data_IF_942793303911
#
_entry.id   IF_942793303911
#
_cell.length_a   1.000
_cell.length_b   1.000
_cell.length_c   1.000
_cell.angle_alpha   90.00
_cell.angle_beta   90.00
_cell.angle_gamma   90.00
#
_symmetry.space_group_name_H-M   'P 1'
#
loop_
_entity.id
_entity.type
_entity.pdbx_description
1 polymer ?
#
# COMPACT_ATOMS: atom_id res chain seq x y z
N UNK A 1 0.68 -25.19 -33.63
CA UNK A 1 1.40 -26.01 -33.01
C UNK A 1 1.47 -27.05 -31.81
N UNK A 2 1.29 -28.06 -32.30
CA UNK A 2 0.34 -29.64 -31.87
C UNK A 2 1.39 -29.42 -29.91
N UNK A 3 0.69 -30.21 -29.54
CA UNK A 3 1.99 -30.40 -27.62
C UNK A 3 2.74 -31.15 -28.01
N UNK A 4 3.01 -31.73 -28.66
CA UNK A 4 4.40 -32.83 -28.98
C UNK A 4 5.45 -31.85 -29.23
N UNK A 5 4.65 -30.81 -30.08
CA UNK A 5 6.04 -30.06 -30.71
C UNK A 5 6.24 -28.76 -29.58
N UNK A 6 5.82 -28.36 -28.83
CA UNK A 6 5.63 -27.63 -27.68
C UNK A 6 6.81 -27.84 -26.78
N UNK A 7 6.56 -29.08 -26.62
CA UNK A 7 6.93 -30.33 -25.44
C UNK A 7 8.99 -30.09 -26.31
N UNK A 8 8.87 -30.72 -27.16
CA UNK A 8 10.07 -30.83 -27.78
C UNK A 8 10.81 -29.59 -27.88
N UNK A 9 10.04 -28.50 -28.37
CA UNK A 9 11.10 -26.96 -27.89
C UNK A 9 11.21 -26.50 -26.60
N UNK A 10 10.34 -27.01 -25.60
CA UNK A 10 10.84 -26.81 -24.21
C UNK A 10 12.24 -27.58 -23.93
N UNK A 11 12.18 -28.92 -24.24
CA UNK A 11 13.28 -29.48 -23.67
C UNK A 11 14.79 -29.21 -24.65
N UNK A 12 14.36 -28.97 -25.92
CA UNK A 12 15.61 -28.35 -26.45
C UNK A 12 16.23 -27.17 -25.29
N UNK A 13 15.15 -26.48 -25.35
CA UNK A 13 15.23 -25.50 -24.41
C UNK A 13 16.59 -25.43 -23.12
N UNK A 14 16.04 -26.21 -22.51
CA UNK A 14 16.60 -27.14 -21.38
C UNK A 14 17.84 -26.96 -21.41
N UNK A 15 17.58 -28.17 -22.26
CA UNK A 15 19.34 -29.09 -22.83
C UNK A 15 20.29 -27.76 -23.08
N UNK A 16 19.89 -26.66 -24.13
CA UNK A 16 20.47 -25.66 -24.44
C UNK A 16 21.35 -25.13 -22.95
N UNK A 17 20.58 -24.82 -22.07
CA UNK A 17 20.90 -23.88 -20.74
C UNK A 17 21.50 -24.91 -19.75
N UNK A 18 21.19 -25.80 -19.85
CA UNK A 18 21.87 -26.70 -19.19
C UNK A 18 23.85 -26.88 -19.57
N UNK A 19 23.46 -26.61 -21.29
CA UNK A 19 25.10 -26.52 -21.91
C UNK A 19 25.78 -25.59 -21.59
N UNK A 20 25.17 -24.38 -21.39
CA UNK A 20 25.99 -23.01 -21.11
C UNK A 20 26.01 -22.77 -19.26
N UNK A 21 25.60 -23.73 -18.02
CA UNK A 21 26.10 -23.36 -17.24
C UNK A 21 27.27 -24.51 -16.89
N UNK A 22 27.69 -25.59 -18.17
CA UNK A 22 29.33 -26.02 -18.07
C UNK A 22 30.59 -25.75 -18.53
N UNK A 23 29.99 -24.25 -18.94
CA UNK A 23 30.98 -23.43 -19.46
C UNK A 23 31.61 -23.63 -20.63
N UNK A 24 30.90 -24.03 -21.15
CA UNK A 24 30.79 -23.68 -23.01
C UNK A 24 31.43 -22.78 -23.28
N UNK A 25 32.53 -22.57 -23.93
CA UNK A 25 32.74 -21.42 -24.84
C UNK A 25 31.41 -21.26 -26.13
N UNK A 26 30.78 -20.06 -26.33
CA UNK A 26 29.95 -20.00 -27.37
C UNK A 26 30.78 -19.78 -29.00
N UNK A 27 31.77 -20.08 -29.33
CA UNK A 27 32.34 -20.00 -30.12
C UNK A 27 32.09 -20.72 -31.60
N UNK A 28 31.67 -22.52 -31.27
CA UNK A 28 31.93 -23.06 -32.38
C UNK A 28 30.54 -24.15 -32.75
N UNK A 29 29.51 -23.38 -32.15
CA UNK A 29 27.80 -24.29 -32.63
C UNK A 29 27.41 -23.47 -33.73
N UNK A 30 27.68 -22.80 -34.58
CA UNK A 30 26.90 -21.41 -35.32
C UNK A 30 26.38 -22.13 -36.99
N UNK A 31 26.57 -23.27 -37.61
CA UNK A 31 26.75 -23.65 -37.96
C UNK A 31 25.66 -24.31 -38.77
N UNK A 32 24.90 -25.39 -37.83
CA UNK A 32 24.08 -26.26 -37.84
C UNK A 32 23.03 -26.27 -37.15
N UNK A 33 21.97 -24.95 -37.68
CA UNK A 33 20.52 -25.23 -37.36
C UNK A 33 19.63 -24.29 -38.52
N UNK A 34 19.00 -25.44 -39.30
CA UNK A 34 17.84 -24.86 -40.31
C UNK A 34 16.17 -24.56 -39.71
N UNK A 35 16.01 -23.35 -40.16
CA UNK A 35 14.83 -23.14 -40.35
C UNK A 35 14.21 -22.48 -39.04
N UNK A 36 13.83 -21.08 -38.96
CA UNK A 36 12.40 -20.20 -39.27
C UNK A 36 12.72 -19.01 -38.22
N UNK A 37 12.52 -17.90 -39.33
CA UNK A 37 12.24 -16.74 -38.84
C UNK A 37 11.16 -16.72 -37.46
N UNK A 38 10.69 -17.81 -37.09
CA UNK A 38 9.43 -17.68 -35.67
C UNK A 38 10.65 -18.05 -34.44
N UNK A 39 11.79 -18.62 -35.15
CA UNK A 39 12.47 -19.19 -33.45
C UNK A 39 13.44 -18.62 -33.11
N UNK A 40 14.04 -17.24 -33.80
CA UNK A 40 14.91 -16.46 -33.69
C UNK A 40 13.53 -15.68 -32.91
N UNK A 41 12.51 -15.25 -33.09
CA UNK A 41 11.55 -14.17 -32.83
C UNK A 41 10.82 -14.89 -31.24
N UNK A 42 11.01 -16.16 -30.54
CA UNK A 42 10.56 -17.00 -29.31
C UNK A 42 11.80 -16.59 -28.64
N UNK A 43 13.19 -16.47 -29.01
CA UNK A 43 14.38 -16.66 -28.36
C UNK A 43 14.61 -15.14 -28.38
N UNK A 44 14.55 -14.30 -28.67
CA UNK A 44 14.18 -12.91 -28.50
C UNK A 44 12.94 -12.07 -27.42
N UNK A 45 11.89 -12.80 -27.62
CA UNK A 45 10.78 -12.93 -26.71
C UNK A 45 11.22 -13.68 -25.72
N UNK A 46 11.80 -14.50 -25.24
CA UNK A 46 12.35 -14.85 -24.01
C UNK A 46 13.60 -14.48 -23.59
N UNK A 47 14.67 -13.73 -24.60
CA UNK A 47 15.18 -12.38 -23.66
C UNK A 47 14.87 -11.05 -23.32
N UNK A 48 13.44 -10.71 -23.93
CA UNK A 48 12.93 -9.87 -23.62
C UNK A 48 12.41 -9.88 -21.79
N UNK A 49 11.34 -11.17 -22.42
CA UNK A 49 11.15 -11.33 -20.74
C UNK A 49 12.17 -11.45 -19.58
N UNK A 50 13.48 -12.21 -19.79
CA UNK A 50 14.33 -11.97 -18.83
C UNK A 50 15.43 -10.90 -18.68
N UNK A 51 14.50 -9.92 -19.48
CA UNK A 51 14.94 -8.42 -18.94
C UNK A 51 14.22 -7.54 -19.25
N UNK A 52 13.07 -8.29 -18.19
CA UNK A 52 12.40 -7.10 -17.64
C UNK A 52 11.48 -6.04 -18.06
N UNK A 53 10.85 -6.10 -19.37
CA UNK A 53 9.58 -5.56 -20.12
C UNK A 53 9.13 -5.85 -20.74
N UNK A 54 7.92 -6.71 -20.29
CA UNK A 54 6.36 -7.25 -21.01
C UNK A 54 6.33 -7.48 -19.79
N UNK A 55 4.90 -7.18 -19.24
CA UNK A 55 3.96 -7.33 -18.29
C UNK A 55 3.14 -9.22 -18.90
N UNK A 56 2.84 -10.09 -18.10
CA UNK A 56 2.32 -11.20 -19.20
C UNK A 56 0.67 -10.84 -18.99
N UNK A 57 0.38 -9.95 -18.48
CA UNK A 57 -1.51 -9.56 -17.63
C UNK A 57 -2.07 -9.13 -19.05
N UNK A 58 -1.68 -9.61 -20.53
CA UNK A 58 -2.94 -8.72 -21.38
C UNK A 58 -3.62 -10.14 -21.97
N UNK A 59 -4.46 -10.73 -21.46
CA UNK A 59 -6.08 -11.64 -21.99
C UNK A 59 -6.74 -10.54 -21.37
N UNK A 60 -7.67 -10.64 -22.24
CA UNK A 60 -8.24 -9.93 -21.60
C UNK A 60 -9.59 -10.50 -21.00
N UNK A 61 -9.56 -10.49 -19.42
CA UNK A 61 -10.76 -10.58 -18.54
C UNK A 61 -11.74 -8.89 -18.83
N UNK A 62 -13.12 -9.66 -18.39
CA UNK A 62 -13.98 -8.54 -18.29
C UNK A 62 -13.51 -7.56 -17.54
N UNK A 63 -13.80 -6.40 -17.79
CA UNK A 63 -13.17 -4.91 -17.34
C UNK A 63 -13.92 -4.91 -15.83
N UNK A 64 -12.64 -4.70 -15.25
CA UNK A 64 -12.94 -4.67 -13.78
C UNK A 64 -13.32 -3.52 -13.04
N UNK A 65 -14.31 -2.94 -13.90
CA UNK A 65 -14.23 -1.33 -13.59
C UNK A 65 -15.66 -1.59 -12.61
N UNK A 66 -16.21 -2.92 -11.79
CA UNK A 66 -17.36 -2.61 -11.34
C UNK A 66 -17.39 -3.58 -9.91
N UNK A 67 -16.23 -3.97 -9.29
CA UNK A 67 -16.24 -4.98 -7.90
C UNK A 67 -16.21 -4.03 -6.69
N UNK A 68 -15.59 -2.82 -6.70
CA UNK A 68 -15.40 -1.62 -5.45
C UNK A 68 -17.17 -0.06 -6.10
N UNK A 69 -17.71 -0.48 -6.13
CA UNK A 69 -18.55 1.33 -6.07
C UNK A 69 -18.26 1.67 -5.12
N UNK A 70 -18.12 3.59 -5.24
CA UNK A 70 -17.73 4.62 -4.65
C UNK A 70 -18.66 4.05 -2.96
N UNK A 71 -18.51 4.47 -1.81
CA UNK A 71 -19.13 5.17 -0.76
C UNK A 71 -19.30 6.23 -1.40
N UNK A 72 -20.68 7.23 -1.63
CA UNK A 72 -20.45 8.44 -0.95
C UNK A 72 -20.02 8.81 0.30
N UNK A 73 -19.20 10.05 0.35
CA UNK A 73 -18.23 10.67 1.20
C UNK A 73 -19.44 10.56 2.50
N UNK A 74 -19.54 9.86 3.90
CA UNK A 74 -20.31 10.12 4.97
C UNK A 74 -21.19 11.25 4.83
N UNK A 75 -22.72 11.28 4.71
CA UNK A 75 -23.56 12.14 4.20
C UNK A 75 -23.00 13.45 6.00
N UNK A 76 -22.91 14.64 5.75
CA UNK A 76 -22.86 15.38 6.89
C UNK A 76 -24.00 15.78 7.55
N UNK A 77 -24.10 15.08 8.97
CA UNK A 77 -25.21 15.38 9.78
C UNK A 77 -25.51 16.17 9.47
N UNK A 78 -27.44 16.42 9.44
CA UNK A 78 -28.43 16.89 8.84
C UNK A 78 -28.42 18.23 9.83
N UNK A 79 -27.86 19.25 9.45
CA UNK A 79 -27.92 20.51 10.58
C UNK A 79 -29.18 20.70 10.11
N UNK A 80 -30.13 20.78 10.47
CA UNK A 80 -31.57 21.95 10.11
C UNK A 80 -31.48 23.29 10.27
N UNK A 81 -30.92 23.90 9.00
CA UNK A 81 -30.81 25.67 9.72
C UNK A 81 -32.11 26.00 8.21
N UNK A 82 -33.06 26.80 8.32
CA UNK A 82 -34.25 26.96 7.44
C UNK A 82 -33.30 28.14 6.44
N UNK A 83 -33.84 27.64 4.92
CA UNK A 83 -33.19 28.29 4.19
C UNK A 83 -33.54 29.47 3.50
N UNK A 84 -33.07 30.35 3.51
CA UNK A 84 -33.18 31.96 3.13
C UNK A 84 -32.36 31.43 1.56
N UNK A 85 -33.50 31.98 0.63
CA UNK A 85 -33.37 32.52 -0.50
C UNK A 85 -31.82 32.96 -0.86
N UNK A 86 -31.30 32.77 -1.55
CA UNK A 86 -29.92 33.22 -2.13
C UNK A 86 -29.76 33.17 -3.66
N UNK A 87 -29.35 34.55 -4.34
CA UNK A 87 -29.59 34.56 -5.69
C UNK A 87 -27.86 33.78 -5.78
N UNK A 88 -28.07 33.22 -6.99
CA UNK A 88 -26.67 32.26 -7.26
C UNK A 88 -26.14 33.03 -8.59
N UNK A 89 -24.86 33.92 -8.16
CA UNK A 89 -24.20 34.08 -8.97
C UNK A 89 -23.27 32.82 -9.32
N UNK A 90 -22.76 32.94 -10.49
CA UNK A 90 -21.94 31.62 -11.03
C UNK A 90 -20.53 31.21 -10.59
N UNK A 91 -20.46 31.88 -9.69
CA UNK A 91 -19.32 32.18 -8.64
C UNK A 91 -19.01 31.58 -7.69
N UNK A 92 -20.55 30.88 -6.92
CA UNK A 92 -21.13 30.03 -5.74
C UNK A 92 -20.66 28.26 -5.91
N UNK A 93 -20.06 28.22 -7.29
CA UNK A 93 -20.28 26.37 -7.46
C UNK A 93 -18.86 25.95 -6.56
N UNK A 94 -18.73 25.65 -5.36
CA UNK A 94 -18.27 25.30 -4.50
C UNK A 94 -17.71 23.52 -4.86
N UNK A 95 -15.97 24.20 -5.54
CA UNK A 95 -15.61 22.58 -5.79
C UNK A 95 -15.76 21.91 -5.11
N UNK A 96 -15.68 20.20 -5.56
CA UNK A 96 -16.82 19.18 -4.94
C UNK A 96 -15.56 18.34 -6.05
N UNK A 97 -15.03 17.36 -5.20
CA UNK A 97 -13.64 16.30 -5.55
C UNK A 97 -14.76 15.52 -6.30
N UNK A 98 -14.73 14.33 -7.40
CA UNK A 98 -15.31 13.97 -7.96
C UNK A 98 -14.23 12.74 -7.58
N UNK A 99 -14.83 11.65 -6.27
CA UNK A 99 -14.21 10.11 -6.53
C UNK A 99 -14.06 9.13 -7.59
N UNK A 100 -15.24 9.33 -8.13
CA UNK A 100 -15.33 8.36 -9.00
C UNK A 100 -14.77 8.51 -10.51
N UNK A 101 -14.62 9.99 -10.95
CA UNK A 101 -13.92 10.21 -12.27
C UNK A 101 -12.73 10.23 -12.01
N UNK A 102 -12.33 10.53 -10.65
CA UNK A 102 -10.85 10.98 -10.10
C UNK A 102 -9.73 9.65 -10.79
N UNK A 103 -8.79 9.83 -11.53
CA UNK A 103 -7.83 8.97 -11.60
C UNK A 103 -6.31 9.28 -11.29
N UNK A 104 -5.37 8.36 -10.63
CA UNK A 104 -3.66 8.31 -9.97
C UNK A 104 -3.38 9.42 -11.45
N UNK A 105 -2.35 10.31 -10.67
CA UNK A 105 -1.66 11.25 -11.72
C UNK A 105 -0.50 10.17 -11.95
N UNK A 106 -0.48 10.04 -13.60
CA UNK A 106 0.78 9.29 -13.77
C UNK A 106 2.23 9.32 -12.91
N UNK A 107 2.63 10.54 -13.10
CA UNK A 107 3.69 10.85 -12.68
C UNK A 107 3.82 12.50 -11.68
N UNK A 108 4.08 12.11 -10.24
CA UNK A 108 3.93 13.15 -9.18
C UNK A 108 5.36 13.58 -9.47
N UNK A 109 6.18 13.57 -9.82
CA UNK A 109 7.60 14.42 -9.76
C UNK A 109 7.53 15.37 -10.43
N UNK A 110 6.68 15.83 -11.34
CA UNK A 110 6.90 17.31 -11.96
C UNK A 110 5.58 17.49 -12.09
N UNK A 111 4.92 18.41 -11.27
CA UNK A 111 3.65 18.93 -10.57
C UNK A 111 3.52 20.04 -11.48
N UNK A 112 2.05 20.60 -12.96
CA UNK A 112 2.19 21.98 -13.04
C UNK A 112 1.27 22.36 -12.58
N UNK A 113 1.44 22.92 -10.87
CA UNK A 113 0.68 23.87 -10.37
C UNK A 113 -0.14 24.92 -10.50
N UNK A 114 0.40 26.05 -11.63
CA UNK A 114 -0.31 26.90 -12.12
C UNK A 114 -1.54 26.68 -12.80
N UNK A 115 -1.84 26.81 -13.73
CA UNK A 115 -3.29 27.16 -14.92
C UNK A 115 -3.75 25.29 -14.46
N UNK A 116 -2.86 24.22 -14.34
CA UNK A 116 -3.44 23.13 -14.18
C UNK A 116 -4.44 22.85 -13.15
N UNK A 117 -4.48 23.47 -12.26
CA UNK A 117 -5.55 22.98 -10.89
C UNK A 117 -6.89 23.57 -11.22
N UNK A 118 -7.50 22.26 -11.46
CA UNK A 118 -9.24 22.35 -11.40
C UNK A 118 -9.37 23.36 -9.88
N UNK A 119 -8.93 22.53 -9.17
CA UNK A 119 -9.88 22.59 -7.81
C UNK A 119 -8.97 21.95 -6.10
N UNK A 120 -9.41 22.22 -5.31
CA UNK A 120 -8.82 21.80 -4.31
C UNK A 120 -10.03 21.27 -3.43
N UNK A 121 -10.18 19.96 -2.41
CA UNK A 121 -11.18 20.06 -1.80
C UNK A 121 -10.17 19.14 -0.18
N UNK A 122 -10.71 19.72 0.80
CA UNK A 122 -10.24 19.26 2.06
C UNK A 122 -10.84 17.94 2.41
N UNK A 123 -10.33 16.46 2.96
CA UNK A 123 -10.84 15.42 3.81
C UNK A 123 -11.75 15.65 3.98
N UNK A 124 -13.46 15.41 3.88
CA UNK A 124 -14.06 15.33 5.21
C UNK A 124 -13.77 14.99 6.24
N UNK A 125 -12.73 13.32 6.32
CA UNK A 125 -12.08 12.56 7.22
C UNK A 125 -10.74 12.92 7.59
N UNK A 126 -10.67 12.64 9.38
CA UNK A 126 -9.10 12.89 9.32
C UNK A 126 -9.12 14.07 9.73
N UNK A 127 -7.99 14.23 11.01
CA UNK A 127 -7.48 15.59 11.64
C UNK A 127 -6.22 16.30 10.69
N UNK A 128 -5.46 15.39 10.13
CA UNK A 128 -4.25 16.20 9.63
C UNK A 128 -4.35 17.04 8.37
N UNK A 129 -4.98 17.46 7.83
CA UNK A 129 -4.75 18.15 6.88
C UNK A 129 -4.56 17.69 4.99
N UNK A 130 -5.65 16.82 5.21
CA UNK A 130 -5.65 15.99 4.00
C UNK A 130 -6.68 16.30 2.87
N UNK A 131 -5.48 17.00 1.51
CA UNK A 131 -6.59 17.80 0.56
C UNK A 131 -5.98 16.92 -0.78
N UNK A 132 -7.38 16.36 -1.57
CA UNK A 132 -7.40 16.20 -2.69
C UNK A 132 -7.35 17.62 -4.30
N UNK A 133 -6.39 17.15 -4.68
CA UNK A 133 -6.21 18.39 -5.75
C UNK A 133 -6.46 17.40 -6.96
N UNK A 134 -7.56 17.95 -8.11
CA UNK A 134 -7.65 17.71 -9.40
C UNK A 134 -6.93 18.78 -10.13
N UNK A 135 -6.76 18.70 -11.28
CA UNK A 135 -5.92 18.95 -12.43
C UNK A 135 -7.31 19.25 -13.66
N UNK A 136 -6.81 20.22 -14.75
CA UNK A 136 -8.26 20.98 -15.44
C UNK A 136 -8.44 20.12 -16.36
N UNK A 137 -7.49 19.61 -17.55
CA UNK A 137 -7.13 19.26 -18.79
C UNK A 137 -7.31 17.24 -18.65
N UNK A 138 -7.07 16.84 -17.31
CA UNK A 138 -7.52 15.33 -16.74
C UNK A 138 -8.33 15.59 -15.65
N UNK A 139 -8.38 14.24 -15.62
CA UNK A 139 -9.15 13.17 -13.96
C UNK A 139 -8.09 13.14 -13.60
N UNK A 140 -6.57 13.43 -13.61
CA UNK A 140 -6.08 13.42 -12.69
C UNK A 140 -5.74 13.74 -11.56
N UNK A 141 -5.29 13.54 -10.00
CA UNK A 141 -5.64 13.51 -8.90
C UNK A 141 -4.11 13.47 -8.04
N UNK A 142 -4.03 14.07 -7.38
CA UNK A 142 -3.15 13.86 -6.25
C UNK A 142 -3.43 14.34 -5.12
N UNK A 143 -2.75 13.43 -3.91
CA UNK A 143 -3.81 13.83 -2.49
C UNK A 143 -1.99 14.84 -1.71
N UNK A 144 -2.41 16.26 -0.78
CA UNK A 144 -1.54 16.73 -0.19
C UNK A 144 -2.00 16.46 1.33
N UNK A 145 -1.05 15.96 1.99
CA UNK A 145 -1.10 16.04 3.57
C UNK A 145 -0.11 16.92 4.03
N UNK A 146 -0.65 17.68 5.30
CA UNK A 146 0.23 18.36 6.19
C UNK A 146 0.33 17.03 7.70
N UNK A 147 1.05 16.42 7.53
CA UNK A 147 1.57 15.64 8.27
C UNK A 147 2.77 15.99 9.86
N UNK A 148 2.23 15.84 10.63
CA UNK A 148 3.24 16.04 12.30
C UNK A 148 4.06 14.56 11.95
N UNK A 149 3.85 13.63 11.51
CA UNK A 149 5.14 12.71 11.50
C UNK A 149 5.46 12.43 9.96
N UNK A 150 5.77 13.47 9.14
CA UNK A 150 6.10 12.85 8.15
C UNK A 150 7.34 12.32 7.86
N UNK A 151 8.32 11.55 8.42
CA UNK A 151 9.55 10.95 8.35
C UNK A 151 8.83 9.78 8.72
N UNK A 152 8.02 9.35 9.97
CA UNK A 152 7.48 8.11 10.05
C UNK A 152 6.41 7.70 8.87
N UNK A 153 5.66 8.72 8.60
CA UNK A 153 4.63 7.65 7.38
C UNK A 153 5.60 7.58 6.19
N UNK A 154 6.52 8.26 5.82
CA UNK A 154 7.82 8.00 4.98
C UNK A 154 7.96 6.70 4.79
N UNK A 155 9.20 6.30 5.88
CA UNK A 155 9.71 5.33 6.48
C UNK A 155 8.53 3.92 6.47
N UNK A 156 7.16 4.06 7.30
CA UNK A 156 6.49 3.03 6.88
C UNK A 156 6.23 2.77 5.42
N UNK A 157 6.15 3.77 4.81
CA UNK A 157 5.62 3.34 3.44
C UNK A 157 6.80 2.89 2.59
N UNK A 158 8.31 2.99 2.97
CA UNK A 158 9.32 2.42 2.46
C UNK A 158 9.02 0.88 3.27
N UNK A 159 8.55 0.65 4.12
CA UNK A 159 8.84 -0.47 4.75
C UNK A 159 7.52 -1.48 4.09
N UNK A 160 6.54 -0.57 3.33
CA UNK A 160 5.29 -1.05 2.95
C UNK A 160 5.66 -1.88 1.90
N UNK A 161 6.14 -1.06 0.96
CA UNK A 161 6.98 -1.30 -0.82
C UNK A 161 7.29 -2.72 -0.49
N UNK A 162 8.52 -2.88 0.48
CA UNK A 162 9.53 -3.59 1.14
C UNK A 162 8.57 -4.99 1.04
N UNK A 163 7.42 -5.02 1.92
CA UNK A 163 6.62 -6.25 1.95
C UNK A 163 5.95 -6.52 0.80
N UNK A 164 5.98 -6.10 -0.43
CA UNK A 164 5.41 -6.48 -1.71
C UNK A 164 3.48 -5.47 -1.26
N UNK A 165 3.49 -4.52 -0.39
CA UNK A 165 2.52 -4.17 -0.20
C UNK A 165 1.82 -3.29 -1.87
N UNK A 166 0.88 -2.71 -1.71
CA UNK A 166 0.32 -1.13 -2.61
C UNK A 166 0.59 -0.15 -1.80
N UNK A 167 1.12 0.74 -2.02
CA UNK A 167 1.45 1.82 -1.28
C UNK A 167 1.12 3.17 -1.67
N UNK A 168 0.47 4.14 -2.08
CA UNK A 168 0.30 5.40 -2.90
C UNK A 168 1.69 5.86 -3.33
N UNK A 169 2.30 6.00 -4.38
CA UNK A 169 3.39 6.53 -4.72
C UNK A 169 3.68 8.29 -3.76
N UNK A 170 4.66 8.03 -3.08
CA UNK A 170 4.98 10.01 -2.92
C UNK A 170 6.15 10.24 -2.98
N UNK A 171 6.16 11.70 -2.54
CA UNK A 171 7.66 12.12 -2.28
C UNK A 171 7.06 13.37 -1.50
N UNK A 172 7.75 13.29 -0.75
CA UNK A 172 8.05 14.86 -0.10
C UNK A 172 8.65 16.57 -0.41
N UNK A 173 7.91 17.72 -0.15
CA UNK A 173 8.52 18.79 -0.60
C UNK A 173 8.45 19.91 0.56
N UNK A 174 9.60 20.51 0.93
CA UNK A 174 9.50 21.73 1.52
C UNK A 174 8.43 22.56 1.36
N UNK A 175 7.95 23.55 1.91
CA UNK A 175 7.06 24.73 1.87
C UNK A 175 7.36 25.86 1.61
N UNK A 176 9.20 25.51 1.66
CA UNK A 176 9.80 27.10 1.16
C UNK A 176 10.44 26.85 -0.02
N UNK A 177 10.30 25.87 -0.47
CA UNK A 177 10.20 25.49 -1.59
C UNK A 177 9.31 26.29 -3.02
N UNK A 178 10.38 26.74 -4.22
CA UNK A 178 9.45 27.21 -5.49
C UNK A 178 8.17 26.74 -6.20
N UNK A 179 8.22 25.57 -5.79
CA UNK A 179 6.66 24.42 -6.26
C UNK A 179 6.16 24.41 -5.27
N UNK A 180 6.62 24.34 -3.97
CA UNK A 180 5.34 24.79 -2.84
C UNK A 180 4.40 25.70 -2.75
N UNK A 181 5.62 27.05 -3.21
CA UNK A 181 4.82 28.21 -3.71
C UNK A 181 4.32 28.70 -4.54
N UNK A 182 4.70 27.93 -5.32
CA UNK A 182 3.80 27.93 -6.64
C UNK A 182 2.24 27.05 -6.55
N UNK A 183 2.27 26.34 -6.13
CA UNK A 183 1.01 25.24 -5.19
C UNK A 183 0.39 26.36 -4.38
N UNK A 184 1.04 27.33 -3.50
CA UNK A 184 0.19 27.62 -2.47
C UNK A 184 -0.33 28.79 -3.09
N UNK A 185 0.13 29.63 -3.98
CA UNK A 185 -0.13 31.18 -4.93
C UNK A 185 -1.61 29.85 -5.45
N UNK A 186 -1.38 29.43 -6.24
CA UNK A 186 -2.54 28.52 -6.85
C UNK A 186 -3.74 28.32 -6.11
N UNK A 187 -3.43 27.62 -4.92
CA UNK A 187 -4.52 27.44 -3.66
C UNK A 187 -5.16 28.14 -3.32
N UNK A 188 -5.28 29.78 -3.58
CA UNK A 188 -5.51 30.80 -3.20
C UNK A 188 -6.30 31.15 -3.87
N UNK A 189 -6.19 30.72 -5.31
CA UNK A 189 -7.33 30.99 -6.35
C UNK A 189 -8.02 30.01 -6.27
N UNK A 190 -8.10 28.77 -6.25
CA UNK A 190 -8.99 27.78 -6.57
C UNK A 190 -9.82 27.59 -5.38
N UNK A 191 -9.24 27.47 -4.15
CA UNK A 191 -9.84 26.92 -3.00
C UNK A 191 -10.72 28.50 -2.22
N UNK A 192 -11.79 28.28 -2.87
CA UNK A 192 -12.94 29.72 -2.19
C UNK A 192 -12.71 30.34 -0.48
N UNK A 193 -12.22 29.14 0.21
CA UNK A 193 -12.37 28.89 1.73
C UNK A 193 -11.21 29.37 2.07
N UNK A 194 -9.96 29.14 1.41
CA UNK A 194 -8.74 29.12 2.10
C UNK A 194 -8.03 28.45 2.87
N UNK A 195 -9.05 27.62 3.11
CA UNK A 195 -8.37 26.04 3.91
C UNK A 195 -6.92 26.11 4.07
N UNK A 196 -7.03 25.34 2.64
CA UNK A 196 -5.87 24.14 1.92
C UNK A 196 -4.90 25.20 2.36
N UNK A 197 -4.55 26.88 2.14
CA UNK A 197 -3.64 27.43 2.46
C UNK A 197 -3.46 28.21 3.79
N UNK A 198 -4.22 27.90 4.21
CA UNK A 198 -3.89 28.26 5.81
C UNK A 198 -3.57 27.05 6.97
N UNK A 199 -3.86 26.07 6.59
CA UNK A 199 -3.68 24.81 6.89
C UNK A 199 -2.09 24.08 6.83
N UNK A 200 -1.81 24.08 5.27
CA UNK A 200 -0.53 23.95 4.66
C UNK A 200 0.31 24.61 5.01
N UNK A 201 0.32 26.14 4.58
CA UNK A 201 1.45 26.78 5.13
C UNK A 201 1.91 26.95 6.52
N UNK A 202 1.08 25.97 7.43
CA UNK A 202 1.98 26.25 8.41
C UNK A 202 2.89 25.00 8.75
N UNK A 203 2.73 23.89 7.71
CA UNK A 203 3.62 23.07 7.62
C UNK A 203 5.19 22.97 7.21
N UNK A 204 6.39 23.02 7.87
CA UNK A 204 7.92 22.87 7.01
C UNK A 204 8.01 21.85 5.67
N UNK A 205 6.87 20.89 5.70
CA UNK A 205 7.34 19.76 5.16
C UNK A 205 5.58 19.57 4.63
N UNK A 206 5.27 18.83 3.28
CA UNK A 206 4.51 18.41 2.92
C UNK A 206 4.69 16.74 1.98
N UNK A 207 3.42 15.98 1.99
CA UNK A 207 3.96 14.97 1.80
C UNK A 207 2.72 15.16 0.30
N UNK A 208 3.34 14.88 -1.19
CA UNK A 208 2.38 14.63 -2.00
C UNK A 208 2.67 12.86 -2.28
N UNK A 209 1.33 12.43 -2.44
CA UNK A 209 0.97 11.52 -2.62
C UNK A 209 -0.35 11.38 -3.88
N UNK A 210 0.22 10.12 -4.79
CA UNK A 210 -0.65 9.90 -5.79
C UNK A 210 -1.83 9.39 -5.34
N UNK A 211 -3.55 9.76 -6.06
CA UNK A 211 -4.32 9.57 -5.44
C UNK A 211 -4.38 8.10 -5.68
N UNK A 212 -5.40 7.24 -4.71
CA UNK A 212 -5.34 6.07 -5.04
C UNK A 212 -7.42 5.80 -5.54
N UNK A 213 -7.22 5.06 -6.61
CA UNK A 213 -8.69 4.69 -6.42
C UNK A 213 -8.84 3.41 -5.82
N UNK A 214 -10.09 3.52 -4.21
CA UNK A 214 -10.34 2.58 -3.41
C UNK A 214 -11.50 3.11 -2.88
N UNK A 215 -11.70 2.01 -1.59
CA UNK A 215 -12.52 2.18 -0.70
C UNK A 215 -12.07 1.88 0.59
N UNK A 216 -12.87 2.34 1.31
CA UNK A 216 -11.91 2.09 2.59
C UNK A 216 -12.22 1.40 3.33
N UNK A 217 -12.26 0.13 4.25
CA UNK A 217 -12.81 -0.86 5.08
C UNK A 217 -14.46 -0.48 5.26
N UNK A 218 -13.90 0.36 6.16
CA UNK A 218 -15.59 1.00 7.16
C UNK A 218 -16.29 1.72 5.75
N UNK A 219 -16.28 1.51 4.52
CA UNK A 219 -16.56 1.99 3.20
C UNK A 219 -17.43 0.84 2.34
N UNK A 220 -16.74 -0.42 2.42
CA UNK A 220 -17.20 -1.66 2.01
C UNK A 220 -18.00 -2.36 2.29
N UNK A 221 -19.09 -2.39 1.75
CA UNK A 221 -20.06 -3.46 1.77
C UNK A 221 -20.13 -5.07 1.74
N UNK A 222 -20.59 -5.76 2.90
CA UNK A 222 -20.42 -7.28 2.33
C UNK A 222 -20.62 -7.62 1.22
N UNK A 223 -21.30 -7.60 0.26
CA UNK A 223 -21.24 -7.49 -1.16
C UNK A 223 -20.25 -7.93 -2.28
N UNK A 224 -19.68 -6.41 -1.44
CA UNK A 224 -18.63 -5.72 -2.10
C UNK A 224 -17.48 -6.85 -1.84
N UNK A 225 -17.31 -6.78 -0.83
CA UNK A 225 -15.98 -8.30 -0.09
C UNK A 225 -16.16 -9.23 -0.35
N UNK A 226 -18.03 -9.87 -0.54
CA UNK A 226 -17.64 -11.23 -1.49
C UNK A 226 -17.77 -11.42 -2.73
N UNK A 227 -17.25 -10.31 -3.16
CA UNK A 227 -16.86 -10.16 -4.64
C UNK A 227 -14.93 -10.34 -5.37
N UNK A 228 -14.50 -9.24 -3.96
CA UNK A 228 -13.48 -9.55 -3.53
C UNK A 228 -12.30 -10.53 -3.21
N UNK A 229 -12.93 -11.34 -1.91
CA UNK A 229 -12.88 -12.64 -1.63
C UNK A 229 -13.18 -13.67 -1.88
N UNK A 230 -14.56 -14.01 -2.26
CA UNK A 230 -15.53 -15.07 -2.54
C UNK A 230 -16.38 -15.67 -1.31
N UNK A 231 -16.90 -16.06 -1.37
CA UNK A 231 -18.13 -16.30 -0.12
C UNK A 231 -17.17 -17.46 0.77
N UNK A 232 -17.52 -17.12 1.90
CA UNK A 232 -16.82 -17.99 3.35
C UNK A 232 -16.85 -19.27 2.69
N UNK A 233 -15.21 -19.80 3.21
CA UNK A 233 -14.89 -21.65 2.65
C UNK A 233 -15.35 -21.34 1.07
N UNK A 234 -14.90 -20.90 -0.04
CA UNK A 234 -15.23 -20.69 -0.87
C UNK A 234 -14.55 -19.64 -2.23
N UNK A 235 -13.61 -19.45 -1.34
CA UNK A 235 -12.37 -18.07 -2.12
C UNK A 235 -12.21 -18.29 -3.04
N UNK A 236 -12.08 -17.24 -3.85
CA UNK A 236 -11.40 -17.21 -5.60
C UNK A 236 -10.09 -16.87 -5.22
N UNK A 237 -9.16 -17.61 -6.15
CA UNK A 237 -7.93 -17.25 -6.39
C UNK A 237 -7.28 -16.11 -6.17
N UNK A 238 -7.93 -14.90 -6.70
CA UNK A 238 -7.46 -13.20 -6.02
C UNK A 238 -8.03 -13.18 -4.73
N UNK A 239 -8.84 -13.84 -3.68
CA UNK A 239 -9.58 -13.53 -2.80
C UNK A 239 -8.10 -14.34 -1.54
N UNK A 240 -7.83 -15.31 -2.17
CA UNK A 240 -6.49 -15.73 -1.08
C UNK A 240 -5.09 -14.87 -1.61
N UNK A 241 -5.05 -14.35 -2.95
CA UNK A 241 -3.66 -13.04 -2.45
C UNK A 241 -3.75 -11.91 -2.15
N UNK A 242 -5.49 -11.72 -1.81
CA UNK A 242 -5.92 -10.78 -1.27
C UNK A 242 -6.09 -10.88 0.43
N UNK A 243 -5.93 -12.30 1.03
CA UNK A 243 -5.69 -12.41 2.19
C UNK A 243 -4.46 -12.42 2.85
N UNK A 244 -3.03 -12.86 1.78
CA UNK A 244 -1.40 -12.82 1.89
C UNK A 244 -1.24 -11.63 2.13
N UNK A 245 -1.85 -10.35 1.25
CA UNK A 245 -1.71 -8.55 1.42
C UNK A 245 -2.26 -8.42 2.58
N UNK A 246 -3.43 -8.93 3.30
CA UNK A 246 -3.66 -8.69 4.41
C UNK A 246 -2.88 -9.16 5.61
N UNK A 247 -2.14 -10.39 5.63
CA UNK A 247 -0.86 -10.83 6.16
C UNK A 247 0.25 -10.08 6.07
N UNK A 248 0.53 -9.55 5.21
CA UNK A 248 1.36 -8.39 5.15
C UNK A 248 1.34 -7.20 5.92
N UNK A 249 0.11 -6.96 5.58
CA UNK A 249 -0.39 -5.63 6.10
C UNK A 249 -0.34 -5.90 7.67
N UNK A 250 -0.72 -6.69 8.06
CA UNK A 250 -0.48 -6.83 9.69
C UNK A 250 1.07 -6.99 9.91
N UNK A 251 1.57 -7.60 9.32
CA UNK A 251 3.38 -7.58 9.64
C UNK A 251 3.89 -6.20 9.53
N UNK A 252 3.65 -5.61 8.28
CA UNK A 252 3.57 -3.92 8.77
C UNK A 252 3.43 -3.52 10.02
N UNK A 253 2.36 -3.77 10.33
CA UNK A 253 1.83 -2.78 11.24
C UNK A 253 2.43 -3.02 12.88
N UNK A 254 3.12 -4.72 12.85
CA UNK A 254 3.50 -5.16 13.81
C UNK A 254 5.18 -4.36 14.10
N UNK A 255 5.61 -4.40 13.13
CA UNK A 255 7.34 -4.18 12.51
C UNK A 255 7.09 -2.67 12.92
N UNK A 256 6.37 -1.85 12.45
CA UNK A 256 6.22 -0.49 12.46
C UNK A 256 5.17 0.17 14.20
N UNK A 257 4.85 -0.80 14.50
CA UNK A 257 4.17 -1.16 16.46
C UNK A 257 2.76 0.24 15.93
N UNK A 258 2.41 -0.25 14.61
CA UNK A 258 1.26 0.41 14.50
C UNK A 258 -0.20 0.16 14.97
N UNK A 259 -0.59 0.02 15.53
CA UNK A 259 -1.96 0.13 16.70
C UNK A 259 -3.19 0.29 15.63
N UNK A 260 -3.01 1.31 14.69
CA UNK A 260 -3.94 2.31 14.52
C UNK A 260 -5.35 1.59 13.67
N UNK A 261 -5.00 0.66 12.98
CA UNK A 261 -5.29 -0.16 11.71
C UNK A 261 -6.49 -1.20 12.45
N UNK A 262 -5.49 -1.88 12.64
CA UNK A 262 -5.99 -3.74 13.48
C UNK A 262 -6.11 -3.99 14.87
N UNK A 263 -6.33 -4.84 15.89
CA UNK A 263 -6.14 -4.72 16.99
C UNK A 263 -5.20 -5.77 16.78
N UNK A 264 -4.53 -6.09 16.27
CA UNK A 264 -3.84 -7.75 16.34
C UNK A 264 -3.20 -8.17 18.00
N UNK A 265 -2.04 -6.74 18.25
CA UNK A 265 -1.36 -7.13 19.43
C UNK A 265 -1.81 -6.43 20.41
N UNK A 266 -2.46 -5.01 20.14
CA UNK A 266 -3.08 -4.23 20.87
C UNK A 266 -4.50 -4.05 21.71
N UNK A 267 -4.74 -3.42 22.33
CA UNK A 267 -5.94 -3.46 22.82
C UNK A 267 -6.46 -1.94 22.14
N UNK A 268 -7.12 -1.84 21.10
CA UNK A 268 -8.11 -0.06 20.64
C UNK A 268 -9.31 -1.07 19.52
N UNK A 269 -9.55 -0.20 19.25
CA UNK A 269 -10.85 -0.36 18.23
C UNK A 269 -10.34 -0.86 16.98
N UNK A 270 -9.15 -0.29 16.54
CA UNK A 270 -8.89 -0.12 15.21
C UNK A 270 -9.43 1.17 14.77
N UNK A 271 -9.22 1.49 13.21
CA UNK A 271 -9.51 2.52 12.41
C UNK A 271 -9.78 2.14 11.01
N UNK A 272 -10.57 1.35 10.56
CA UNK A 272 -10.75 0.69 9.02
C UNK A 272 -10.69 2.05 8.36
N UNK A 273 -11.04 3.09 8.53
CA UNK A 273 -10.14 4.27 7.33
C UNK A 273 -9.09 3.97 6.78
N UNK A 274 -7.94 3.46 7.99
CA UNK A 274 -6.45 3.27 7.47
C UNK A 274 -6.32 1.81 6.68
N UNK A 275 -6.92 1.27 5.52
CA UNK A 275 -7.45 0.26 4.82
C UNK A 275 -8.12 0.01 4.10
N UNK A 276 -7.73 0.22 2.98
CA UNK A 276 -8.36 0.31 1.43
C UNK A 276 -8.25 -0.87 0.79
N UNK A 277 -9.05 -1.13 -0.17
CA UNK A 277 -9.16 -1.71 -1.04
C UNK A 277 -9.28 -0.86 -2.37
N UNK A 278 -8.56 -1.70 -3.06
CA UNK A 278 -8.37 -1.43 -5.03
C UNK A 278 -9.76 -1.38 -5.50
N UNK A 279 -10.19 -0.55 -6.08
CA UNK A 279 -11.43 -0.58 -6.98
C UNK A 279 -11.15 -1.57 -7.97
N UNK A 280 -9.88 -1.70 -9.26
CA UNK A 280 -9.69 -2.49 -9.97
C UNK A 280 -9.77 -4.15 -9.89
N UNK A 281 -9.18 -4.48 -9.01
CA UNK A 281 -9.08 -5.71 -8.30
C UNK A 281 -8.94 -6.23 -6.80
N UNK A 282 -9.72 -5.00 -6.10
CA UNK A 282 -9.79 -5.82 -4.84
C UNK A 282 -8.58 -5.30 -4.24
N UNK A 283 -7.16 -5.49 -4.60
CA UNK A 283 -6.11 -5.05 -4.15
C UNK A 283 -5.86 -4.21 -2.95
N UNK A 284 -4.97 -4.75 -1.83
CA UNK A 284 -5.28 -4.13 -0.26
C UNK A 284 -3.85 -3.19 -0.37
N UNK A 285 -4.26 -1.84 0.06
CA UNK A 285 -3.52 -0.95 -0.09
C UNK A 285 -3.06 -0.15 1.46
N UNK A 286 -1.95 0.04 1.47
CA UNK A 286 -1.53 0.32 2.44
C UNK A 286 -1.73 1.91 2.56
N UNK A 287 -2.34 2.66 3.25
CA UNK A 287 -2.80 3.99 3.82
C UNK A 287 -2.41 4.14 4.90
N UNK A 288 -2.12 5.48 4.91
CA UNK A 288 -1.47 6.28 6.32
C UNK A 288 -1.02 5.75 7.48
N UNK A 289 0.56 4.90 6.21
CA UNK A 289 1.20 4.58 7.31
C UNK A 289 1.95 5.56 8.51
N UNK A 290 2.24 4.86 9.87
CA UNK A 290 2.96 5.79 10.51
C UNK A 290 4.12 4.43 11.24
N UNK A 291 4.72 5.00 12.04
CA UNK A 291 5.69 4.29 12.50
C UNK A 291 5.59 4.72 14.39
N UNK A 292 5.51 4.16 15.13
CA UNK A 292 5.46 4.16 16.60
C UNK A 292 6.06 3.42 17.77
N UNK A 293 8.15 4.01 17.16
CA UNK A 293 8.53 3.46 18.01
C UNK A 293 9.05 3.33 18.54
N UNK A 294 9.01 2.05 19.43
CA UNK A 294 10.11 2.24 21.58
C UNK A 294 11.05 2.36 21.91
N UNK A 295 11.83 3.31 21.79
CA UNK A 295 13.40 3.81 21.91
C UNK A 295 13.80 2.83 23.44
N UNK A 296 14.15 1.79 23.31
CA UNK A 296 14.86 1.31 24.06
C UNK A 296 15.54 2.11 24.92
N UNK A 297 16.02 2.68 25.08
CA UNK A 297 17.02 3.40 25.96
C UNK A 297 16.43 4.37 26.62
N UNK A 298 15.34 4.95 26.09
CA UNK A 298 14.50 5.56 26.79
C UNK A 298 13.17 4.83 27.38
N UNK A 299 13.10 3.94 27.22
CA UNK A 299 11.20 3.14 27.65
C UNK A 299 11.81 1.51 27.37
N UNK A 300 12.75 1.40 28.32
CA UNK A 300 13.36 0.07 28.18
C UNK A 300 12.33 -1.04 28.14
N UNK A 301 11.35 -0.90 29.33
CA UNK A 301 10.43 -1.72 29.90
C UNK A 301 9.10 -2.19 29.18
N UNK A 302 9.04 -0.74 28.32
CA UNK A 302 7.27 -0.98 27.13
C UNK A 302 8.51 -1.43 26.08
N UNK A 303 9.78 -1.47 25.52
CA UNK A 303 10.46 -2.38 24.56
C UNK A 303 10.43 -3.40 24.44
N UNK A 304 10.70 -3.87 26.30
CA UNK A 304 10.56 -5.50 26.32
C UNK A 304 9.14 -6.17 26.22
N UNK A 305 8.04 -5.28 27.00
CA UNK A 305 7.19 -5.67 26.62
C UNK A 305 6.39 -5.67 25.45
N UNK A 306 6.48 -4.90 24.45
CA UNK A 306 6.65 -4.72 23.34
C UNK A 306 6.83 -6.05 22.23
N UNK A 307 8.45 -6.68 22.74
CA UNK A 307 8.77 -7.42 22.29
C UNK A 307 8.60 -8.80 22.75
N UNK A 308 7.88 -8.43 23.88
CA UNK A 308 7.06 -9.96 24.80
C UNK A 308 5.75 -10.21 23.90
N UNK A 309 4.97 -9.25 23.40
CA UNK A 309 4.00 -9.23 22.78
C UNK A 309 4.25 -10.12 21.60
N UNK A 310 5.45 -9.31 20.87
CA UNK A 310 5.79 -9.59 19.56
C UNK A 310 5.74 -11.31 19.40
N UNK A 311 6.54 -11.82 20.43
CA UNK A 311 6.86 -13.17 20.34
C UNK A 311 5.99 -14.34 20.82
N UNK A 312 5.12 -13.53 21.78
CA UNK A 312 3.76 -14.47 21.97
C UNK A 312 2.91 -14.04 21.14
N UNK A 313 2.85 -13.77 20.34
CA UNK A 313 1.89 -13.63 18.53
C UNK A 313 2.36 -14.56 17.89
N UNK A 314 3.78 -14.99 17.55
CA UNK A 314 4.50 -16.22 16.98
C UNK A 314 4.05 -17.43 17.35
N UNK A 315 4.42 -17.81 18.65
CA UNK A 315 3.91 -19.07 19.27
C UNK A 315 2.70 -19.35 19.54
N UNK A 316 1.78 -18.07 19.54
CA UNK A 316 0.16 -18.59 19.39
C UNK A 316 0.33 -18.67 17.97
N UNK A 317 -0.02 -18.02 17.18
CA UNK A 317 -0.31 -18.05 15.60
C UNK A 317 0.41 -19.43 15.26
N UNK A 318 1.52 -20.13 15.38
CA UNK A 318 2.41 -21.31 15.25
C UNK A 318 1.25 -22.21 15.44
N UNK A 319 0.74 -22.42 16.91
CA UNK A 319 0.20 -23.49 17.45
C UNK A 319 -1.08 -23.50 17.08
N UNK A 320 -1.69 -22.59 16.81
CA UNK A 320 -3.26 -22.48 16.34
C UNK A 320 -3.35 -22.66 14.68
N UNK A 321 -2.30 -22.80 14.26
CA UNK A 321 -1.97 -23.07 12.33
C UNK A 321 -1.81 -24.62 12.76
N UNK A 322 -1.28 -25.11 13.11
CA UNK A 322 -0.74 -26.40 14.12
C UNK A 322 -1.91 -27.10 13.90
N UNK A 323 -2.57 -26.60 14.84
CA UNK A 323 -3.91 -27.49 15.70
C UNK A 323 -4.88 -27.04 14.51
N UNK A 324 -4.89 -26.15 13.55
CA UNK A 324 -6.11 -26.18 12.61
C UNK A 324 -6.99 -25.08 12.91
N UNK A 325 -6.94 -24.48 14.42
CA UNK A 325 -7.76 -23.12 14.60
C UNK A 325 -7.52 -21.91 14.45
N UNK A 326 -8.33 -20.69 14.79
CA UNK A 326 -7.94 -19.21 15.17
C UNK A 326 -7.32 -19.03 16.10
N UNK A 327 -6.33 -18.65 16.17
CA UNK A 327 -5.63 -17.96 17.10
C UNK A 327 -6.36 -16.37 17.41
N UNK A 328 -6.89 -16.77 18.99
CA UNK A 328 -7.47 -14.83 18.86
C UNK A 328 -6.86 -13.83 18.68
N UNK A 329 -5.79 -13.42 18.43
CA UNK A 329 -5.25 -11.83 17.86
C UNK A 329 -5.98 -12.65 16.61
N UNK A 330 -6.15 -13.25 15.75
CA UNK A 330 -6.77 -13.10 14.39
C UNK A 330 -7.84 -13.33 14.32
N UNK A 331 -8.41 -13.77 15.50
CA UNK A 331 -10.16 -13.78 15.68
C UNK A 331 -10.50 -12.32 16.18
N UNK A 332 -9.41 -11.40 16.86
CA UNK A 332 -10.12 -10.07 16.88
C UNK A 332 -9.82 -9.41 15.62
N UNK A 333 -8.57 -9.57 14.47
CA UNK A 333 -8.67 -8.93 13.31
C UNK A 333 -10.56 -9.18 12.29
N UNK A 334 -11.06 -10.32 12.66
CA UNK A 334 -11.72 -11.03 11.85
C UNK A 334 -13.14 -10.05 12.33
N UNK A 335 -13.67 -10.28 13.58
CA UNK A 335 -14.19 -9.15 14.51
C UNK A 335 -14.48 -8.08 13.84
N UNK A 336 -13.52 -7.04 13.73
CA UNK A 336 -13.38 -6.10 13.10
C UNK A 336 -13.77 -5.85 11.74
N UNK A 337 -13.06 -6.84 10.81
CA UNK A 337 -13.76 -6.91 9.84
C UNK A 337 -15.48 -7.32 9.30
N UNK A 338 -15.90 -8.21 10.46
CA UNK A 338 -17.45 -8.44 10.34
C UNK A 338 -17.84 -7.08 11.32
N UNK A 339 -16.88 -6.26 12.13
CA UNK A 339 -18.37 -4.91 12.80
C UNK A 339 -18.22 -3.81 11.97
N UNK A 340 -17.37 -3.97 11.11
CA UNK A 340 -17.31 -2.83 9.71
C UNK A 340 -18.01 -2.87 8.47
N UNK A 341 -17.79 -4.25 7.88
CA UNK A 341 -18.03 -4.41 6.54
C UNK A 341 -19.82 -5.47 6.49
N UNK A 342 -19.84 -6.10 8.14
CA UNK A 342 -20.80 -7.59 7.96
C UNK A 342 -19.90 -8.58 6.93
N UNK A 343 -18.79 -8.70 6.80
CA UNK A 343 -18.36 -9.88 5.82
C UNK A 343 -17.67 -10.53 6.83
N UNK A 344 -17.88 -11.59 7.10
CA UNK A 344 -17.50 -12.66 7.64
C UNK A 344 -16.85 -13.74 6.96
N UNK A 345 -15.51 -13.55 7.04
CA UNK A 345 -14.40 -14.59 5.87
C UNK A 345 -14.25 -15.85 6.83
N UNK A 346 -14.79 -16.14 7.80
CA UNK A 346 -14.72 -17.33 8.07
C UNK A 346 -13.23 -17.93 8.83
N UNK A 347 -13.61 -19.09 9.83
CA UNK A 347 -12.12 -19.69 10.00
C UNK A 347 -11.35 -20.02 8.94
N UNK A 348 -11.58 -20.29 8.01
CA UNK A 348 -10.85 -20.51 6.96
C UNK A 348 -10.08 -19.37 6.12
N UNK A 349 -10.79 -18.34 6.54
CA UNK A 349 -9.58 -16.88 6.07
C UNK A 349 -9.02 -16.59 7.07
N UNK A 350 -9.40 -17.03 7.85
CA UNK A 350 -8.23 -16.48 9.63
C UNK A 350 -7.29 -17.40 9.34
N UNK A 351 -7.57 -18.57 8.88
CA UNK A 351 -6.14 -20.02 8.75
C UNK A 351 -5.39 -19.20 7.54
N UNK A 352 -6.30 -19.03 7.02
CA UNK A 352 -4.88 -18.32 5.41
C UNK A 352 -4.19 -17.26 5.58
N UNK A 353 -4.59 -16.12 6.84
CA UNK A 353 -4.10 -15.08 7.23
C UNK A 353 -2.86 -15.42 7.95
N UNK A 354 -3.04 -16.40 9.11
CA UNK A 354 -2.35 -16.96 9.94
C UNK A 354 -1.39 -17.66 9.18
N UNK A 355 -1.48 -18.29 8.06
CA UNK A 355 -0.45 -19.16 7.38
C UNK A 355 0.79 -18.43 6.53
N UNK A 356 -0.03 -17.15 6.23
CA UNK A 356 0.26 -16.55 5.46
C UNK A 356 1.34 -15.80 5.51
N UNK A 357 0.88 -14.94 7.24
CA UNK A 357 1.49 -13.99 8.14
C UNK A 357 3.04 -14.57 8.78
N UNK A 358 2.94 -16.13 9.09
CA UNK A 358 3.97 -17.27 9.43
C UNK A 358 4.78 -17.21 8.50
N UNK A 359 4.58 -17.45 7.19
CA UNK A 359 5.56 -17.89 5.91
C UNK A 359 6.07 -16.25 5.81
N UNK A 360 5.47 -15.00 5.63
CA UNK A 360 6.32 -13.92 5.39
C UNK A 360 7.51 -13.83 6.37
N UNK A 361 7.25 -13.92 7.44
CA UNK A 361 8.14 -14.77 8.64
C UNK A 361 9.29 -15.32 8.16
N UNK A 362 8.77 -16.67 7.89
CA UNK A 362 9.31 -17.86 8.21
C UNK A 362 10.73 -18.02 6.94
N UNK A 363 10.18 -17.94 5.81
CA UNK A 363 10.72 -18.04 4.40
C UNK A 363 11.17 -17.47 3.74
N UNK A 364 11.29 -15.96 4.18
CA UNK A 364 12.26 -15.24 3.23
C UNK A 364 13.51 -14.89 4.12
N UNK A 365 14.62 -14.56 2.74
CA UNK A 365 15.87 -14.89 3.55
C UNK A 365 16.10 -14.15 4.79
N UNK A 366 17.52 -14.43 5.22
CA UNK A 366 17.84 -13.89 6.50
C UNK A 366 17.72 -12.59 5.87
N UNK A 367 18.50 -12.13 4.72
CA UNK A 367 18.84 -10.67 4.46
C UNK A 367 17.49 -9.88 3.96
N UNK A 368 16.95 -10.32 3.84
CA UNK A 368 15.27 -9.79 3.37
C UNK A 368 15.56 -8.42 3.74
N UNK A 369 15.58 -8.18 5.16
CA UNK A 369 15.89 -6.50 6.02
C UNK A 369 16.52 -6.55 6.51
N UNK A 370 17.85 -5.61 6.52
CA UNK A 370 18.59 -5.42 6.92
C UNK A 370 18.79 -3.94 7.95
N UNK A 371 20.10 -4.01 8.73
CA UNK A 371 20.27 -2.75 9.33
C UNK A 371 20.47 -1.34 8.39
N UNK A 372 21.32 -2.06 7.72
CA UNK A 372 22.24 -0.82 6.45
C UNK A 372 21.11 -0.19 5.97
N UNK A 373 20.37 -1.55 5.20
CA UNK A 373 19.01 -0.68 4.57
C UNK A 373 18.07 0.26 5.01
N UNK A 374 17.60 0.12 6.27
CA UNK A 374 17.01 0.69 7.10
C UNK A 374 17.58 2.19 8.14
N UNK A 375 18.79 1.90 7.89
CA UNK A 375 19.91 3.06 8.04
C UNK A 375 20.06 3.95 7.32
N UNK A 376 20.19 3.36 6.14
CA UNK A 376 20.34 4.05 4.83
C UNK A 376 18.68 4.89 4.73
N UNK A 377 17.57 4.34 4.48
CA UNK A 377 16.17 4.95 4.76
C UNK A 377 16.25 6.16 5.96
N UNK A 378 16.49 5.90 6.89
CA UNK A 378 16.81 6.97 7.95
C UNK A 378 17.62 7.85 7.78
N UNK A 379 18.89 7.92 7.13
CA UNK A 379 20.01 9.23 6.64
C UNK A 379 19.44 9.69 5.58
N UNK A 380 18.38 9.42 4.40
CA UNK A 380 18.05 10.12 3.56
C UNK A 380 17.00 10.70 3.81
N UNK A 381 15.92 10.30 5.21
CA UNK A 381 15.05 11.02 5.73
C UNK A 381 15.27 12.34 6.59
N UNK A 382 16.98 12.00 7.13
CA UNK A 382 17.36 13.08 8.15
C UNK A 382 18.52 14.10 6.94
N UNK A 383 18.78 14.05 5.92
CA UNK A 383 19.33 14.92 5.36
C UNK A 383 18.95 16.04 4.44
N UNK A 384 17.31 16.10 4.64
CA UNK A 384 16.16 17.48 4.63
C UNK A 384 16.68 18.51 5.73
N UNK A 385 16.47 19.81 5.26
CA UNK A 385 16.67 20.81 5.79
C UNK A 385 15.68 22.13 5.97
N UNK A 386 14.96 22.31 7.21
CA UNK A 386 15.03 21.93 7.95
C UNK A 386 15.09 20.01 8.49
N UNK A 387 15.24 19.73 9.51
CA UNK A 387 14.85 17.89 9.81
C UNK A 387 13.72 17.58 9.46
N UNK A 388 12.85 16.67 8.77
CA UNK A 388 11.57 16.32 8.89
C UNK A 388 10.66 16.28 10.25
N UNK A 389 9.71 16.63 10.65
CA UNK A 389 8.81 16.51 11.47
C UNK A 389 8.94 15.01 12.14
N UNK A 390 9.01 14.79 13.03
CA UNK A 390 8.65 12.92 13.65
C UNK A 390 9.83 12.57 13.16
N UNK A 391 10.91 12.59 12.72
CA UNK A 391 12.33 12.13 12.64
C UNK A 391 12.80 10.94 14.08
N UNK A 392 12.68 11.77 14.68
CA UNK A 392 12.61 11.10 16.10
C UNK A 392 12.44 9.76 16.69
N UNK A 393 11.05 9.50 15.63
CA UNK A 393 10.01 8.41 16.06
C UNK A 393 10.34 7.39 15.12
N UNK A 394 11.68 7.42 13.87
CA UNK A 394 11.28 6.88 13.65
C UNK A 394 13.13 5.50 13.59
N UNK A 395 13.44 5.42 14.06
CA UNK A 395 14.14 4.15 14.42
C UNK A 395 14.26 2.43 13.63
N UNK A 396 15.70 2.72 13.09
CA UNK A 396 16.27 1.47 12.26
C UNK A 396 15.94 0.26 13.19
N UNK A 397 16.91 0.57 14.21
CA UNK A 397 17.20 -0.52 15.59
C UNK A 397 15.77 -0.92 15.84
N UNK A 398 15.11 -0.03 16.14
CA UNK A 398 13.58 -0.66 16.65
C UNK A 398 13.01 -1.73 16.13
N UNK A 399 12.73 -1.26 14.44
CA UNK A 399 12.06 -2.57 13.94
C UNK A 399 12.97 -3.78 13.50
N UNK A 400 14.76 -3.48 13.65
CA UNK A 400 15.64 -4.52 13.37
C UNK A 400 15.11 -5.81 14.57
N UNK A 401 15.17 -5.27 15.85
CA UNK A 401 14.62 -5.78 16.89
C UNK A 401 13.20 -6.26 17.27
N UNK A 402 12.33 -5.80 16.56
CA UNK A 402 11.34 -6.37 16.16
C UNK A 402 11.22 -8.01 15.02
N UNK A 403 11.92 -7.11 13.97
CA UNK A 403 11.98 -8.34 13.05
C UNK A 403 12.93 -9.29 13.53
N UNK A 404 13.94 -9.58 14.22
CA UNK A 404 14.92 -10.21 14.90
C UNK A 404 13.80 -11.29 16.39
N UNK A 405 13.32 -10.75 16.68
CA UNK A 405 12.76 -11.35 17.73
C UNK A 405 11.33 -12.02 16.94
N UNK A 406 10.20 -11.61 15.68
CA UNK A 406 9.62 -12.73 14.86
C UNK A 406 10.37 -13.39 14.54
N UNK A 407 11.40 -13.82 13.45
CA UNK A 407 12.43 -14.40 13.26
C UNK A 407 12.81 -15.15 14.12
N UNK A 408 13.15 -15.21 15.74
CA UNK A 408 13.96 -16.02 16.16
C UNK A 408 12.88 -16.84 16.71
N UNK A 409 11.73 -15.79 17.64
CA UNK A 409 10.15 -16.93 17.89
C UNK A 409 9.56 -18.06 16.68
N UNK A 410 10.17 -17.46 15.32
CA UNK A 410 8.94 -18.91 14.59
C UNK A 410 9.97 -19.61 14.15
N UNK A 411 11.18 -19.77 14.33
CA UNK A 411 12.40 -21.09 14.28
C UNK A 411 12.51 -21.61 15.43
N UNK A 412 12.31 -21.05 16.89
CA UNK A 412 11.86 -22.24 18.24
C UNK A 412 10.86 -22.86 18.31
#
# INVERSE_FOLDING_TARGET
MSREAKKRILQQAAEFLAQQEQGGSVGDAAEECPGSEECWTICAKLEAAARGKTDPQSVDAPSIRELLPCAPPPAKPASEEPSRFKWKTSLDEKFEFDFYKAIPRKRIDNLSWGSGVRGVQRSSAGSEGVFFVAFRDTDEAVVIKGSRNIAAEAFAGFLALKLGLKSPDFRIISVAAREAQAMMHTFREVDHLGLAHAVLSKQSFLLIKNFVRGVNLGQVKEADLIKVFGEPGAFTDGGRERFKELAALLLLDVLCNNGDRFPLIWDNRGNPGNVMFARSNGQVIAIDNNICAVDEATYADQHREYLSKVENLIHLTARHTDEGTEAPQFHRVRDKVIEYCNYDYGLDGSLLIQQEFLHLVQDVPDDWLTEDELAHWVAALSNFTPPLVGIHAVSAKFVMAVWNTLRESAQA
#
